data_IF_680196757180
#
_entry.id   IF_680196757180
#
_cell.length_a   1.000
_cell.length_b   1.000
_cell.length_c   1.000
_cell.angle_alpha   90.00
_cell.angle_beta   90.00
_cell.angle_gamma   90.00
#
_symmetry.space_group_name_H-M   'P 1'
#
loop_
_entity.id
_entity.type
_entity.pdbx_description
1 polymer ?
#
# COMPACT_ATOMS: atom_id res chain seq x y z
N UNK A 1 10.16 14.91 -1.39
CA UNK A 1 9.97 14.94 -3.21
C UNK A 1 10.79 14.41 -3.76
N UNK A 2 10.24 13.55 -4.92
CA UNK A 2 11.16 12.47 -5.67
C UNK A 2 11.43 13.19 -7.06
N UNK A 3 11.98 14.20 -6.75
CA UNK A 3 12.29 14.42 -8.35
C UNK A 3 12.44 13.59 -9.53
N UNK A 4 13.32 12.54 -9.59
CA UNK A 4 13.27 11.68 -10.32
C UNK A 4 12.18 11.16 -11.07
N UNK A 5 10.92 10.59 -9.69
CA UNK A 5 9.90 9.69 -10.44
C UNK A 5 8.99 10.87 -10.53
N UNK A 6 9.47 11.92 -10.46
CA UNK A 6 7.89 13.49 -10.67
C UNK A 6 8.22 13.47 -12.01
N UNK A 7 9.61 13.80 -12.38
CA UNK A 7 9.83 14.06 -13.70
C UNK A 7 9.63 12.89 -15.10
N UNK A 8 9.55 11.84 -14.42
CA UNK A 8 8.87 10.41 -15.39
C UNK A 8 7.67 10.58 -15.68
N UNK A 9 6.83 10.62 -14.13
CA UNK A 9 5.42 11.10 -14.33
C UNK A 9 4.81 11.77 -15.11
N UNK A 10 5.50 13.05 -15.20
CA UNK A 10 5.25 14.21 -16.15
C UNK A 10 4.80 13.99 -17.85
N UNK A 11 5.99 13.33 -18.14
CA UNK A 11 6.45 12.08 -19.25
C UNK A 11 5.29 11.72 -19.68
N UNK A 12 4.44 10.69 -18.44
CA UNK A 12 3.58 9.89 -18.70
C UNK A 12 2.36 10.62 -19.18
N UNK A 13 2.40 11.66 -17.97
CA UNK A 13 1.27 12.34 -17.84
C UNK A 13 0.80 13.11 -19.19
N UNK A 14 1.90 13.55 -20.04
CA UNK A 14 1.37 14.03 -21.49
C UNK A 14 1.55 13.29 -22.17
N UNK A 15 1.95 11.95 -22.42
CA UNK A 15 1.39 10.65 -23.30
C UNK A 15 -0.01 10.81 -23.35
N UNK A 16 -0.83 10.89 -22.00
CA UNK A 16 -2.05 10.66 -21.65
C UNK A 16 -3.06 11.98 -22.10
N UNK A 17 -2.42 12.69 -22.69
CA UNK A 17 -2.77 14.47 -22.50
C UNK A 17 -3.26 14.74 -20.93
N UNK A 18 -2.78 14.74 -19.73
CA UNK A 18 -3.33 15.12 -18.42
C UNK A 18 -2.63 16.24 -18.48
N UNK A 19 -3.34 17.02 -17.65
CA UNK A 19 -2.67 18.43 -17.44
C UNK A 19 -2.18 18.28 -15.83
N UNK A 20 -2.34 16.99 -15.41
CA UNK A 20 -1.78 16.90 -14.13
C UNK A 20 -2.49 15.42 -13.15
N UNK A 21 -1.67 14.71 -12.19
CA UNK A 21 -2.28 13.79 -11.60
C UNK A 21 -2.25 14.25 -9.93
N UNK A 22 -3.64 14.11 -9.24
CA UNK A 22 -4.15 14.10 -7.71
C UNK A 22 -3.83 12.89 -7.11
N UNK A 23 -3.23 12.99 -6.29
CA UNK A 23 -3.19 11.25 -5.21
C UNK A 23 -3.52 11.37 -3.99
N UNK A 24 -4.26 10.82 -3.50
CA UNK A 24 -4.69 10.60 -2.30
C UNK A 24 -3.54 9.91 -1.13
N UNK A 25 -3.70 10.15 0.51
CA UNK A 25 -3.09 9.72 1.32
C UNK A 25 -2.70 7.77 0.96
N UNK A 26 -1.40 7.57 0.82
CA UNK A 26 -1.62 5.89 0.76
C UNK A 26 -0.04 5.84 -0.48
N UNK A 27 0.36 4.82 -0.70
CA UNK A 27 1.50 4.40 -1.06
C UNK A 27 1.88 4.94 -2.50
N UNK A 28 1.12 5.51 -3.49
CA UNK A 28 1.24 6.44 -4.15
C UNK A 28 2.18 7.77 -4.03
N UNK A 29 1.25 8.28 -3.15
CA UNK A 29 1.69 9.69 -2.69
C UNK A 29 3.21 9.48 -1.60
N UNK A 30 3.49 8.36 -0.94
CA UNK A 30 4.85 8.40 -0.74
C UNK A 30 5.89 7.97 -1.72
N UNK A 31 5.41 6.90 -2.86
CA UNK A 31 6.43 6.97 -3.72
C UNK A 31 7.04 7.83 -4.21
N UNK A 32 6.08 9.08 -4.80
CA UNK A 32 6.59 10.67 -5.18
C UNK A 32 6.78 11.90 -4.31
N UNK A 33 6.42 11.75 -2.99
CA UNK A 33 6.76 12.74 -2.21
C UNK A 33 7.57 12.16 -0.81
N UNK A 34 7.51 11.26 -0.43
CA UNK A 34 7.56 10.73 0.78
C UNK A 34 6.93 11.22 1.89
N UNK A 35 5.65 11.98 1.50
CA UNK A 35 5.06 12.01 2.48
C UNK A 35 4.11 11.12 3.15
N UNK A 36 4.31 10.73 4.55
CA UNK A 36 3.48 9.64 5.24
C UNK A 36 2.19 10.47 5.46
N UNK A 37 0.60 10.56 5.38
CA UNK A 37 -0.31 10.65 5.69
C UNK A 37 -1.34 9.18 5.50
N UNK A 38 -2.07 9.84 6.33
CA UNK A 38 -3.44 8.63 5.95
C UNK A 38 -4.41 9.34 5.99
N UNK A 39 -5.16 8.80 5.67
CA UNK A 39 -7.25 8.74 5.04
C UNK A 39 -7.60 9.02 6.63
N UNK A 40 -8.20 10.04 6.48
CA UNK A 40 -9.18 10.36 7.80
C UNK A 40 -10.36 11.19 7.26
N UNK A 41 -11.27 11.87 8.42
CA UNK A 41 -12.54 12.79 8.06
C UNK A 41 -11.75 14.12 7.91
N UNK A 42 -10.09 14.53 7.63
CA UNK A 42 -9.57 15.83 7.01
C UNK A 42 -9.23 14.91 5.90
N UNK A 43 -9.37 16.59 4.73
CA UNK A 43 -9.33 15.60 3.29
C UNK A 43 -7.62 16.41 3.34
N UNK A 44 -6.52 15.40 2.25
CA UNK A 44 -5.60 15.45 2.02
C UNK A 44 -5.40 15.72 0.64
N UNK A 45 -5.04 16.15 -0.16
CA UNK A 45 -4.60 15.66 -1.79
C UNK A 45 -3.33 16.26 -2.02
N UNK A 46 -2.78 15.77 -3.13
CA UNK A 46 -0.99 16.17 -3.68
C UNK A 46 -1.63 16.04 -4.48
N UNK A 47 -1.39 17.00 -5.47
CA UNK A 47 -1.12 17.22 -6.98
C UNK A 47 0.18 17.28 -7.64
N UNK A 48 0.46 16.49 -8.69
CA UNK A 48 1.57 17.00 -9.47
C UNK A 48 0.89 17.28 -11.01
N UNK A 49 1.11 18.75 -11.11
CA UNK A 49 0.69 18.92 -12.22
C UNK A 49 1.99 18.85 -13.47
N UNK A 50 1.52 18.70 -14.96
CA UNK A 50 2.21 18.31 -15.94
C UNK A 50 3.38 18.96 -16.22
N UNK A 51 3.20 20.11 -15.99
CA UNK A 51 3.84 21.08 -16.13
C UNK A 51 3.65 22.21 -14.33
N UNK A 52 4.96 22.71 -13.92
CA UNK A 52 4.79 23.56 -12.61
C UNK A 52 5.21 22.27 -11.52
N UNK A 53 5.67 23.44 -9.93
CA UNK A 53 5.63 23.00 -8.86
C UNK A 53 4.50 22.13 -8.59
N UNK A 54 4.65 21.07 -7.31
CA UNK A 54 3.87 19.82 -6.87
C UNK A 54 2.87 20.83 -5.67
N UNK A 55 1.76 21.00 -5.31
CA UNK A 55 0.79 21.64 -4.35
C UNK A 55 0.22 20.31 -3.56
N UNK A 56 -0.38 21.21 -2.07
CA UNK A 56 -1.27 20.03 -1.63
C UNK A 56 -2.54 20.89 -0.96
N UNK A 57 -3.44 20.30 -0.67
CA UNK A 57 -4.33 20.83 0.00
C UNK A 57 -3.94 19.57 1.57
N UNK A 58 -4.41 20.20 2.37
CA UNK A 58 -4.05 19.36 3.47
C UNK A 58 -3.45 20.24 5.08
N UNK A 59 -3.97 19.96 6.09
CA UNK A 59 -4.73 20.28 7.01
C UNK A 59 -3.43 20.96 7.95
N UNK A 60 -3.75 22.39 8.49
CA UNK A 60 -2.30 22.94 9.29
C UNK A 60 -1.37 21.82 9.86
N UNK A 61 -2.36 21.10 11.03
CA UNK A 61 -1.29 20.18 11.82
C UNK A 61 -0.62 18.88 10.88
N UNK A 62 -0.40 19.37 9.82
CA UNK A 62 0.26 18.35 9.21
C UNK A 62 0.86 19.13 8.08
N UNK A 63 0.84 20.26 7.90
CA UNK A 63 1.36 21.08 6.87
C UNK A 63 2.96 21.00 6.86
N UNK A 64 3.63 20.47 7.91
CA UNK A 64 5.30 20.23 7.65
C UNK A 64 5.29 19.90 7.07
N UNK A 65 4.70 18.30 6.70
CA UNK A 65 5.22 16.88 6.17
C UNK A 65 5.23 17.53 4.81
N UNK A 66 4.60 18.55 4.36
CA UNK A 66 4.24 19.22 2.90
C UNK A 66 5.92 20.04 2.76
N UNK A 67 5.69 21.04 3.73
CA UNK A 67 7.18 21.40 3.72
C UNK A 67 8.54 20.67 3.25
N UNK A 68 8.60 19.88 4.39
CA UNK A 68 9.68 18.42 4.18
C UNK A 68 9.67 17.62 3.30
N UNK A 69 8.47 17.35 2.35
CA UNK A 69 8.26 17.00 0.79
C UNK A 69 8.80 18.29 -0.04
N UNK A 70 9.20 19.43 0.29
CA UNK A 70 9.82 20.22 -0.61
C UNK A 70 8.58 20.82 -1.57
N UNK A 71 7.59 20.83 -1.16
CA UNK A 71 6.19 21.72 -1.87
C UNK A 71 6.71 23.29 -1.55
N UNK A 72 6.70 24.28 -1.94
CA UNK A 72 6.77 25.42 -2.03
C UNK A 72 5.51 26.14 -1.08
N UNK A 73 6.01 26.49 -0.88
CA UNK A 73 4.79 27.25 0.62
C UNK A 73 3.64 27.83 -0.23
N UNK A 74 3.74 28.83 -1.31
CA UNK A 74 2.85 29.04 -1.88
C UNK A 74 1.81 27.77 -2.52
N UNK A 75 2.10 26.99 -2.47
CA UNK A 75 1.84 25.87 -3.20
C UNK A 75 1.03 24.71 -2.33
N UNK A 76 1.10 24.72 -0.77
CA UNK A 76 0.32 24.35 0.41
C UNK A 76 -0.78 24.56 0.92
N UNK A 77 -2.28 24.70 0.28
CA UNK A 77 -3.22 24.72 1.02
C UNK A 77 -3.37 24.90 2.23
N UNK A 78 -2.96 25.40 3.13
CA UNK A 78 -3.25 24.29 4.84
C UNK A 78 -4.96 25.33 5.13
N UNK A 79 -5.17 24.17 5.97
CA UNK A 79 -6.64 24.61 6.62
C UNK A 79 -6.99 24.29 8.17
N UNK A 80 -7.64 24.89 8.45
CA UNK A 80 -7.94 24.65 9.76
C UNK A 80 -9.42 23.62 10.70
N UNK A 81 -9.56 22.91 11.51
CA UNK A 81 -11.26 22.68 11.86
C UNK A 81 -11.83 23.75 12.48
N UNK A 82 -11.15 25.42 12.05
CA UNK A 82 -12.34 26.46 12.43
C UNK A 82 -12.94 26.56 11.06
N UNK A 83 -12.00 27.07 9.75
CA UNK A 83 -12.18 27.30 8.64
C UNK A 83 -12.69 25.96 7.71
N UNK A 84 -12.09 25.06 8.34
CA UNK A 84 -12.87 23.99 7.50
C UNK A 84 -11.93 24.02 5.95
N UNK A 85 -12.11 22.79 5.00
CA UNK A 85 -11.37 22.80 3.73
C UNK A 85 -11.86 23.57 2.66
N UNK A 86 -13.00 24.19 2.69
CA UNK A 86 -13.54 24.78 1.23
C UNK A 86 -12.71 26.09 0.84
N UNK A 87 -12.46 26.52 1.30
CA UNK A 87 -11.37 27.40 1.23
C UNK A 87 -9.95 27.06 0.42
N UNK A 88 -10.03 26.06 1.19
CA UNK A 88 -8.39 25.33 0.63
C UNK A 88 -8.45 24.95 -0.98
N UNK A 89 -9.78 24.28 -1.27
CA UNK A 89 -10.07 23.69 -2.66
C UNK A 89 -10.46 24.83 -3.54
N UNK A 90 -11.14 26.04 -2.90
CA UNK A 90 -11.07 27.22 -3.97
C UNK A 90 -9.62 27.40 -4.37
N UNK A 91 -9.08 27.93 -3.41
CA UNK A 91 -7.50 28.56 -3.78
C UNK A 91 -6.46 27.43 -4.15
N UNK A 92 -6.43 26.58 -4.12
CA UNK A 92 -6.02 25.04 -4.87
C UNK A 92 -6.74 24.89 -6.45
N UNK A 93 -7.92 25.36 -6.68
CA UNK A 93 -8.27 25.14 -7.71
C UNK A 93 -7.86 26.42 -8.66
N UNK A 94 -8.19 27.88 -8.16
CA UNK A 94 -7.98 28.94 -8.87
C UNK A 94 -6.17 28.87 -9.10
N UNK A 95 -5.34 28.19 -8.15
CA UNK A 95 -3.86 28.86 -7.91
C UNK A 95 -3.28 27.28 -9.60
N UNK A 96 -4.16 26.10 -9.60
CA UNK A 96 -3.93 24.91 -10.64
C UNK A 96 -3.98 24.87 -11.88
N UNK A 97 -5.39 26.51 -12.04
CA UNK A 97 -6.34 26.05 -13.00
C UNK A 97 -7.13 25.33 -13.33
N UNK A 98 -8.04 24.64 -11.87
CA UNK A 98 -8.27 23.27 -12.59
C UNK A 98 -9.89 22.87 -13.52
N UNK A 99 -10.71 23.91 -12.95
CA UNK A 99 -11.69 24.51 -14.29
C UNK A 99 -11.77 24.69 -15.78
N UNK A 100 -11.84 23.18 -16.30
CA UNK A 100 -11.77 22.97 -18.01
C UNK A 100 -10.57 22.09 -18.04
N UNK A 101 -9.57 21.84 -16.84
CA UNK A 101 -8.60 20.98 -17.24
C UNK A 101 -8.67 19.62 -17.22
N UNK A 102 -7.84 18.62 -17.69
CA UNK A 102 -8.03 16.92 -17.67
C UNK A 102 -7.46 16.49 -16.62
N UNK A 103 -7.39 16.19 -15.25
CA UNK A 103 -6.84 15.42 -14.48
C UNK A 103 -6.83 14.08 -14.07
N UNK A 104 -5.85 13.34 -14.15
CA UNK A 104 -5.88 12.06 -13.39
C UNK A 104 -5.77 11.79 -11.95
N UNK A 105 -6.99 10.79 -11.24
CA UNK A 105 -7.53 10.90 -9.73
C UNK A 105 -7.23 9.34 -9.58
N UNK A 106 -6.72 9.04 -8.34
CA UNK A 106 -6.97 7.69 -7.41
C UNK A 106 -8.24 6.90 -7.78
N UNK A 107 -8.14 6.52 -8.61
CA UNK A 107 -10.10 6.12 -8.32
C UNK A 107 -10.82 5.08 -7.64
N UNK A 108 -9.70 4.16 -7.38
CA UNK A 108 -9.65 3.38 -6.29
C UNK A 108 -9.88 3.95 -4.81
N UNK A 109 -9.13 4.94 -4.33
CA UNK A 109 -8.73 5.83 -3.31
C UNK A 109 -9.48 7.12 -3.27
N UNK A 110 -9.75 7.68 -4.19
CA UNK A 110 -10.09 9.26 -4.23
C UNK A 110 -12.24 9.26 -3.79
N UNK A 111 -12.07 9.51 -2.42
CA UNK A 111 -13.32 9.41 -1.98
C UNK A 111 -14.50 10.35 -2.46
N UNK A 112 -15.74 10.26 -2.48
CA UNK A 112 -16.61 11.11 -3.13
C UNK A 112 -16.45 12.27 -2.58
N UNK A 113 -16.00 12.84 -0.86
CA UNK A 113 -15.58 13.69 -0.50
C UNK A 113 -15.14 14.85 -0.97
N UNK A 114 -14.06 14.49 -1.36
CA UNK A 114 -12.88 15.24 -2.03
C UNK A 114 -13.15 15.21 -3.48
N UNK A 115 -13.66 14.43 -4.33
CA UNK A 115 -14.71 14.59 -5.51
C UNK A 115 -15.44 15.77 -5.87
N UNK A 116 -16.66 15.68 -4.71
CA UNK A 116 -17.13 16.58 -4.89
C UNK A 116 -16.72 17.55 -4.62
N UNK A 117 -16.26 17.97 -3.17
CA UNK A 117 -15.53 19.40 -2.96
C UNK A 117 -14.30 20.41 -4.34
N UNK A 118 -14.00 19.36 -4.96
CA UNK A 118 -13.19 19.67 -6.50
C UNK A 118 -14.25 19.74 -7.36
N UNK A 119 -15.15 19.01 -7.41
CA UNK A 119 -16.78 19.66 -8.32
C UNK A 119 -17.29 20.80 -8.16
N UNK A 120 -16.86 21.34 -6.66
CA UNK A 120 -17.79 22.42 -6.80
C UNK A 120 -16.83 23.41 -6.83
N UNK A 121 -15.37 23.68 -7.03
CA UNK A 121 -14.58 24.53 -7.00
C UNK A 121 -14.27 24.44 -8.73
N UNK A 122 -14.37 24.05 -9.17
CA UNK A 122 -13.80 23.50 -10.37
C UNK A 122 -15.24 22.64 -11.66
N UNK A 123 -16.19 23.04 -11.68
CA UNK A 123 -17.18 22.19 -12.01
C UNK A 123 -17.04 21.68 -13.52
N UNK A 124 -16.27 22.55 -14.57
CA UNK A 124 -15.56 22.05 -15.79
C UNK A 124 -14.69 20.90 -15.75
N UNK A 125 -14.10 20.48 -14.71
CA UNK A 125 -12.91 19.71 -14.29
C UNK A 125 -13.35 18.37 -14.87
N UNK A 126 -12.47 17.96 -15.37
CA UNK A 126 -12.38 16.43 -16.63
C UNK A 126 -11.57 15.85 -15.37
N UNK A 127 -12.11 14.45 -15.43
CA UNK A 127 -11.04 13.18 -14.75
C UNK A 127 -11.18 12.40 -14.99
N UNK A 128 -10.12 11.38 -15.36
CA UNK A 128 -9.71 9.89 -15.39
C UNK A 128 -8.84 8.86 -14.76
N UNK A 129 -8.64 8.13 -14.38
CA UNK A 129 -7.45 7.26 -14.23
C UNK A 129 -6.37 7.38 -13.87
N UNK A 130 -5.39 7.79 -13.10
CA UNK A 130 -4.39 8.32 -12.71
C UNK A 130 -3.59 7.05 -12.97
N UNK A 131 -3.99 5.18 -12.76
CA UNK A 131 -3.44 4.11 -12.39
C UNK A 131 -2.62 3.76 -13.20
N UNK A 132 -2.70 4.14 -14.56
CA UNK A 132 -2.24 3.58 -16.09
C UNK A 132 -0.73 4.42 -15.74
N UNK A 133 -1.08 5.71 -15.62
CA UNK A 133 0.52 6.35 -15.79
C UNK A 133 0.96 5.98 -14.33
N UNK A 134 0.38 5.73 -13.17
CA UNK A 134 1.58 5.79 -11.87
C UNK A 134 2.05 4.12 -12.35
N UNK A 135 1.15 3.17 -12.50
CA UNK A 135 1.31 2.06 -12.85
C UNK A 135 2.43 1.69 -13.84
N UNK A 136 2.90 2.75 -15.21
CA UNK A 136 4.02 2.41 -16.21
C UNK A 136 5.06 2.80 -15.09
N UNK A 137 5.18 3.70 -14.29
CA UNK A 137 6.82 3.68 -13.35
C UNK A 137 6.99 3.22 -12.34
N UNK A 138 6.37 2.48 -11.63
CA UNK A 138 5.85 1.24 -10.66
C UNK A 138 5.79 -0.14 -11.11
N UNK A 139 5.57 -0.28 -12.03
CA UNK A 139 5.64 -1.61 -12.22
C UNK A 139 7.40 -2.31 -12.77
N UNK A 140 8.02 -1.26 -12.65
CA UNK A 140 9.83 -1.74 -12.97
C UNK A 140 10.01 -0.79 -11.82
N UNK A 141 11.04 -1.51 -11.11
CA UNK A 141 11.99 -1.56 -9.79
C UNK A 141 13.05 -0.86 -10.44
N UNK A 142 13.50 0.32 -9.52
CA UNK A 142 15.14 0.96 -9.33
C UNK A 142 15.80 -0.17 -8.99
N UNK A 143 17.24 0.11 -8.59
CA UNK A 143 17.97 -0.28 -7.72
C UNK A 143 17.55 -0.39 -5.97
N UNK A 144 17.45 1.13 -5.70
CA UNK A 144 16.91 1.66 -4.66
C UNK A 144 15.95 0.57 -3.59
N UNK A 145 14.71 0.53 -4.93
CA UNK A 145 13.76 -0.34 -4.63
C UNK A 145 13.59 -1.95 -4.17
N UNK A 146 14.73 -2.06 -5.25
CA UNK A 146 14.67 -3.77 -4.94
C UNK A 146 15.64 -3.92 -3.31
N UNK A 147 16.57 -3.27 -3.29
CA UNK A 147 16.84 -2.98 -2.30
C UNK A 147 16.12 -3.03 -0.73
N UNK A 148 14.94 -2.33 -0.77
CA UNK A 148 14.18 -2.12 -0.24
C UNK A 148 13.20 -3.18 -0.01
N UNK A 149 12.93 -3.85 -1.03
CA UNK A 149 12.13 -5.30 -1.17
C UNK A 149 12.38 -6.09 -0.32
N UNK A 150 13.98 -6.46 -0.79
CA UNK A 150 14.74 -7.27 -0.63
C UNK A 150 15.09 -7.63 1.71
N UNK A 151 15.16 -6.21 1.44
CA UNK A 151 15.44 -6.04 3.43
C UNK A 151 13.80 -6.15 3.73
N UNK A 152 12.30 -5.61 3.19
CA UNK A 152 11.33 -6.41 3.69
C UNK A 152 11.37 -8.11 3.35
N UNK A 153 11.53 -8.63 2.45
CA UNK A 153 12.06 -10.04 2.45
C UNK A 153 12.32 -10.62 3.60
N UNK A 154 13.38 -10.09 3.70
CA UNK A 154 14.91 -10.53 4.47
C UNK A 154 14.09 -11.03 6.58
N UNK A 155 13.56 -9.51 6.90
CA UNK A 155 12.71 -9.49 7.79
C UNK A 155 11.70 -10.29 8.19
N UNK A 156 10.66 -11.07 6.86
CA UNK A 156 9.55 -11.66 7.28
C UNK A 156 10.09 -12.96 7.05
N UNK A 157 11.64 -13.25 6.52
CA UNK A 157 11.99 -14.93 6.51
C UNK A 157 12.48 -15.09 7.86
N UNK A 158 13.51 -14.18 8.54
CA UNK A 158 14.11 -14.65 9.70
C UNK A 158 13.25 -14.27 10.73
N UNK A 159 11.79 -13.76 10.66
CA UNK A 159 10.71 -14.24 11.88
C UNK A 159 9.96 -15.29 11.55
N UNK A 160 9.45 -15.74 10.17
CA UNK A 160 8.85 -16.86 10.59
C UNK A 160 10.23 -18.44 10.95
N UNK A 161 11.61 -18.03 10.25
CA UNK A 161 12.42 -19.25 11.57
C UNK A 161 12.45 -19.06 12.36
N UNK A 162 12.09 -18.01 13.39
CA UNK A 162 12.44 -17.80 14.83
C UNK A 162 10.73 -18.41 14.90
N UNK A 163 9.80 -18.14 14.98
CA UNK A 163 8.30 -18.53 14.94
C UNK A 163 8.12 -20.01 14.74
N UNK A 164 8.87 -20.88 13.81
CA UNK A 164 8.32 -22.38 13.40
C UNK A 164 9.35 -23.37 14.82
N UNK A 165 10.04 -22.95 15.59
CA UNK A 165 10.45 -23.57 16.74
C UNK A 165 9.70 -23.41 17.56
N UNK A 166 8.80 -22.44 17.75
CA UNK A 166 7.78 -22.19 18.66
C UNK A 166 6.78 -22.44 18.63
N UNK A 167 6.35 -23.00 17.65
CA UNK A 167 4.35 -23.57 17.08
C UNK A 167 4.30 -24.98 17.99
N UNK A 168 3.26 -24.77 18.73
CA UNK A 168 2.98 -25.56 19.33
C UNK A 168 1.42 -26.16 19.45
N UNK A 169 0.74 -27.45 19.02
CA UNK A 169 -0.22 -28.07 19.40
C UNK A 169 -0.89 -27.43 20.83
N UNK A 170 -2.62 -27.14 20.57
CA UNK A 170 -3.20 -26.18 21.32
C UNK A 170 -3.18 -24.88 20.83
N UNK A 171 -2.05 -24.26 20.87
CA UNK A 171 -2.00 -22.50 20.53
C UNK A 171 -2.98 -22.07 19.57
N UNK A 172 -3.52 -21.35 20.02
CA UNK A 172 -5.04 -21.01 18.61
C UNK A 172 -3.83 -19.87 17.65
N UNK A 173 -4.72 -19.57 16.78
CA UNK A 173 -4.47 -19.15 15.60
C UNK A 173 -3.97 -17.18 15.71
N UNK A 174 -4.95 -17.23 16.60
CA UNK A 174 -4.58 -15.83 17.24
C UNK A 174 -2.93 -15.55 17.96
N UNK A 175 -2.68 -16.50 18.48
CA UNK A 175 -1.53 -16.91 19.42
C UNK A 175 -0.68 -16.70 18.36
N UNK A 176 -0.21 -17.56 17.38
CA UNK A 176 0.54 -17.38 16.63
C UNK A 176 1.00 -16.43 15.96
N UNK A 177 -0.35 -16.15 15.15
CA UNK A 177 -0.41 -14.09 14.38
C UNK A 177 0.36 -13.44 15.31
N UNK A 178 -0.02 -13.32 16.29
CA UNK A 178 0.55 -12.11 17.61
C UNK A 178 1.83 -12.70 18.18
N UNK A 179 2.62 -14.03 18.02
CA UNK A 179 3.56 -13.88 17.88
C UNK A 179 4.78 -13.78 16.43
N UNK A 180 4.16 -14.09 15.53
CA UNK A 180 4.81 -13.52 13.97
C UNK A 180 5.18 -11.77 14.07
N UNK A 181 3.64 -11.42 14.52
CA UNK A 181 3.86 -9.59 14.29
C UNK A 181 4.68 -9.39 15.42
N UNK A 182 5.32 -9.57 16.56
CA UNK A 182 6.46 -9.26 17.87
C UNK A 182 7.75 -9.45 16.48
N UNK A 183 7.73 -11.00 16.45
CA UNK A 183 9.07 -11.47 15.71
C UNK A 183 9.47 -10.49 14.64
N UNK A 184 8.93 -9.69 13.59
CA UNK A 184 9.20 -9.24 12.60
C UNK A 184 9.13 -7.51 13.03
N UNK A 185 9.12 -7.65 13.91
CA UNK A 185 9.34 -6.33 14.50
C UNK A 185 10.13 -5.90 15.19
N UNK A 186 10.97 -7.28 16.17
CA UNK A 186 12.30 -7.55 16.55
C UNK A 186 12.93 -7.69 15.68
N UNK A 187 12.88 -8.45 14.26
CA UNK A 187 13.33 -8.18 13.25
C UNK A 187 14.18 -6.94 12.50
N UNK A 188 13.27 -5.81 12.82
CA UNK A 188 13.51 -4.51 12.08
C UNK A 188 12.66 -4.23 11.07
N UNK A 189 11.05 -4.75 11.40
CA UNK A 189 10.21 -4.32 10.45
C UNK A 189 9.59 -2.59 10.68
N UNK A 190 9.24 -1.54 10.36
CA UNK A 190 8.62 -0.61 10.79
C UNK A 190 7.04 -1.00 10.81
N UNK A 191 6.36 -1.97 10.13
CA UNK A 191 4.89 -2.41 10.81
C UNK A 191 5.04 -3.75 9.96
N UNK A 192 3.80 -4.31 10.02
CA UNK A 192 3.69 -5.33 8.86
C UNK A 192 2.73 -4.54 7.44
N UNK A 193 3.14 -5.52 6.93
CA UNK A 193 2.29 -4.95 5.65
C UNK A 193 1.03 -5.50 5.42
N UNK A 194 0.31 -6.10 5.95
CA UNK A 194 -1.05 -6.43 6.29
C UNK A 194 -1.11 -7.24 7.23
N UNK A 195 -2.56 -7.19 8.14
CA UNK A 195 -2.90 -8.71 9.26
C UNK A 195 -2.13 -9.90 8.75
N UNK A 196 -1.67 -10.17 9.03
CA UNK A 196 -0.80 -11.82 9.22
C UNK A 196 -2.15 -12.57 9.59
N UNK A 197 -2.26 -13.83 8.15
CA UNK A 197 -3.28 -14.31 8.31
C UNK A 197 -2.52 -16.21 9.01
N UNK A 198 -3.14 -16.48 10.10
CA UNK A 198 -2.77 -17.80 10.25
C UNK A 198 -3.96 -18.73 10.87
N UNK A 199 -4.13 -19.73 9.70
CA UNK A 199 -5.53 -20.57 9.70
C UNK A 199 -4.91 -21.59 9.40
N UNK A 200 -5.70 -22.62 10.22
CA UNK A 200 -5.45 -24.19 10.61
C UNK A 200 -7.21 -24.86 9.83
N UNK A 201 -6.77 -26.25 9.72
CA UNK A 201 -8.06 -27.07 9.40
C UNK A 201 -9.11 -26.26 8.52
N UNK A 202 -10.46 -26.16 8.87
CA UNK A 202 -11.41 -25.85 7.79
C UNK A 202 -11.32 -23.73 7.62
N UNK A 203 -10.74 -23.33 9.14
CA UNK A 203 -10.28 -21.99 8.34
C UNK A 203 -9.13 -21.53 7.48
N UNK A 204 -8.54 -22.68 7.15
CA UNK A 204 -7.48 -22.46 6.47
C UNK A 204 -7.91 -22.64 4.92
N UNK A 205 -9.83 -22.78 4.47
CA UNK A 205 -10.38 -23.53 3.46
C UNK A 205 -10.09 -22.09 2.80
N UNK A 206 -10.48 -20.87 3.63
CA UNK A 206 -10.46 -19.36 3.02
C UNK A 206 -8.96 -18.58 2.61
N UNK A 207 -9.20 -18.17 1.35
CA UNK A 207 -7.72 -17.15 1.39
C UNK A 207 -8.09 -16.28 2.16
N UNK A 208 -8.92 -15.51 2.61
CA UNK A 208 -8.61 -14.21 3.45
C UNK A 208 -9.16 -14.68 5.00
N UNK A 209 -8.79 -15.91 5.28
CA UNK A 209 -9.39 -15.81 6.60
C UNK A 209 -8.46 -15.11 7.89
N UNK A 210 -9.22 -14.78 8.86
CA UNK A 210 -9.08 -14.23 9.75
C UNK A 210 -8.41 -14.76 10.84
N UNK A 211 -7.40 -15.03 11.76
CA UNK A 211 -7.11 -15.74 12.91
C UNK A 211 -8.43 -15.72 13.78
N UNK A 212 -8.63 -16.65 14.28
CA UNK A 212 -9.64 -17.19 15.68
C UNK A 212 -9.09 -17.70 16.57
N UNK A 213 -9.69 -17.99 17.79
CA UNK A 213 -9.30 -18.87 18.62
C UNK A 213 -9.26 -20.37 18.51
N UNK A 214 -9.36 -20.89 17.14
CA UNK A 214 -9.34 -22.08 17.33
C UNK A 214 -7.87 -22.38 17.63
N UNK A 215 -7.91 -23.60 18.10
CA UNK A 215 -6.38 -24.48 18.53
C UNK A 215 -5.83 -25.18 17.37
N UNK A 216 -4.23 -24.92 17.54
CA UNK A 216 -3.98 -25.84 16.51
C UNK A 216 -4.48 -27.20 16.65
N UNK A 217 -4.37 -28.43 16.40
CA UNK A 217 -4.53 -29.57 16.19
C UNK A 217 -3.79 -30.04 15.23
N UNK A 218 -3.40 -31.81 15.82
CA UNK A 218 -2.28 -32.70 15.37
C UNK A 218 -3.60 -33.24 14.41
N UNK A 219 -2.72 -32.88 12.84
CA UNK A 219 -3.25 -33.37 11.61
C UNK A 219 -3.75 -32.05 10.75
N UNK A 220 -3.55 -30.92 11.49
CA UNK A 220 -4.00 -29.86 10.31
C UNK A 220 -2.70 -29.50 9.63
N UNK A 221 -3.13 -28.67 7.99
CA UNK A 221 -2.69 -27.64 7.78
C UNK A 221 -2.70 -26.67 8.46
N UNK A 222 -1.54 -25.98 8.59
CA UNK A 222 -1.51 -24.80 9.39
C UNK A 222 -0.95 -23.70 7.98
N UNK A 223 -1.75 -22.77 7.66
CA UNK A 223 -1.45 -21.69 6.39
C UNK A 223 -0.90 -20.85 6.98
N UNK A 224 0.23 -19.87 7.23
CA UNK A 224 0.80 -18.70 7.53
C UNK A 224 1.19 -17.76 6.41
N UNK A 225 0.54 -16.39 5.81
CA UNK A 225 0.53 -15.86 5.16
C UNK A 225 1.17 -14.09 6.13
N UNK A 226 2.21 -13.76 5.50
CA UNK A 226 2.65 -12.29 5.99
C UNK A 226 3.56 -12.02 5.55
N UNK A 227 3.51 -10.64 5.81
CA UNK A 227 4.77 -9.55 5.14
C UNK A 227 5.25 -8.57 5.99
N UNK A 228 6.48 -8.06 6.12
CA UNK A 228 7.15 -7.03 6.78
C UNK A 228 7.19 -6.10 6.11
N UNK A 229 7.24 -4.89 6.54
CA UNK A 229 7.01 -3.38 5.71
C UNK A 229 8.04 -2.61 6.37
N UNK A 230 9.06 -2.66 5.48
CA UNK A 230 10.46 -1.81 5.45
C UNK A 230 10.54 -0.33 4.87
N UNK A 231 11.18 0.05 5.40
CA UNK A 231 11.37 1.53 4.42
C UNK A 231 10.93 2.14 3.00
N UNK A 232 8.86 1.52 3.58
CA UNK A 232 8.48 2.16 2.81
C UNK A 232 8.01 1.13 1.38
N UNK A 233 8.52 -0.01 1.54
CA UNK A 233 8.19 -1.48 0.75
C UNK A 233 7.82 -2.49 1.46
N UNK A 234 6.72 -3.42 0.93
CA UNK A 234 6.43 -4.39 1.91
C UNK A 234 6.70 -6.19 1.16
N UNK A 235 7.14 -6.58 1.49
CA UNK A 235 7.14 -8.30 1.79
C UNK A 235 5.23 -9.06 1.58
N UNK A 236 5.57 -9.94 1.06
CA UNK A 236 4.39 -10.58 0.94
C UNK A 236 4.49 -12.32 0.81
N UNK A 237 4.41 -13.10 1.79
CA UNK A 237 4.71 -14.53 1.95
C UNK A 237 3.93 -15.51 2.12
N UNK A 238 3.24 -16.45 1.65
CA UNK A 238 2.66 -17.00 1.90
C UNK A 238 3.37 -18.43 2.34
N UNK A 239 3.48 -19.15 3.45
CA UNK A 239 3.48 -21.32 3.89
C UNK A 239 2.55 -21.69 4.47
N UNK A 240 2.69 -23.22 3.98
CA UNK A 240 1.70 -23.60 4.47
C UNK A 240 2.50 -25.15 5.75
N UNK A 241 2.13 -25.36 6.47
CA UNK A 241 2.86 -26.31 7.07
C UNK A 241 2.09 -27.58 7.84
N UNK A 242 2.58 -28.78 8.10
CA UNK A 242 1.71 -29.88 8.46
C UNK A 242 1.79 -29.88 9.97
N UNK A 243 0.59 -29.58 10.84
CA UNK A 243 0.72 -29.37 12.20
C UNK A 243 0.87 -31.15 12.81
N UNK A 244 2.33 -31.60 13.47
CA UNK A 244 2.48 -33.46 13.45
C UNK A 244 1.96 -34.09 12.88
N UNK A 245 1.38 -34.96 12.35
CA UNK A 245 0.81 -36.57 11.43
C UNK A 245 -0.12 -35.56 10.91
N UNK A 246 -0.05 -35.55 9.16
CA UNK A 246 -0.86 -34.83 7.83
C UNK A 246 -1.42 -36.54 7.46
N UNK A 247 -2.83 -36.81 7.23
CA UNK A 247 -3.40 -38.09 6.14
C UNK A 247 -2.51 -37.64 5.05
N UNK A 248 -2.62 -39.11 3.79
CA UNK A 248 -2.17 -39.61 2.88
C UNK A 248 -2.62 -38.26 1.54
N UNK A 249 -4.26 -38.03 1.99
CA UNK A 249 -4.91 -37.39 0.98
C UNK A 249 -4.90 -35.67 1.30
N UNK A 250 -4.14 -35.70 2.53
CA UNK A 250 -4.18 -33.97 2.77
C UNK A 250 -2.72 -34.06 1.55
N UNK A 251 -1.22 -35.03 2.28
CA UNK A 251 -0.07 -34.94 1.76
C UNK A 251 -0.55 -34.49 -0.04
N UNK A 252 -1.03 -35.32 -0.55
CA UNK A 252 -1.44 -35.14 -2.16
C UNK A 252 -2.47 -34.47 -2.49
N UNK A 253 -3.06 -33.39 -1.99
CA UNK A 253 -3.54 -32.11 -1.99
C UNK A 253 -2.09 -31.21 -1.84
N UNK A 254 -1.62 -31.36 -0.69
CA UNK A 254 -0.15 -29.91 -0.90
C UNK A 254 0.92 -30.06 -2.27
N UNK A 255 0.74 -31.65 -2.59
CA UNK A 255 1.64 -31.81 -3.62
C UNK A 255 1.24 -31.13 -4.71
N UNK A 256 -0.08 -31.43 -5.51
CA UNK A 256 -0.94 -30.84 -6.49
C UNK A 256 -0.58 -29.65 -6.12
N UNK A 257 -1.02 -28.92 -5.36
CA UNK A 257 -1.02 -27.24 -5.00
C UNK A 257 0.87 -26.72 -5.46
N UNK A 258 1.60 -27.80 -4.73
CA UNK A 258 3.14 -27.34 -4.74
C UNK A 258 3.86 -27.57 -6.33
N UNK A 259 3.29 -28.39 -7.24
CA UNK A 259 3.18 -28.83 -8.35
C UNK A 259 2.30 -27.54 -9.17
N UNK A 260 1.60 -27.40 -9.32
CA UNK A 260 0.56 -26.22 -9.69
C UNK A 260 1.80 -25.18 -9.65
N UNK A 261 1.70 -24.27 -8.57
CA UNK A 261 2.68 -23.32 -8.13
C UNK A 261 4.08 -23.11 -8.81
N UNK A 262 4.78 -24.58 -9.04
CA UNK A 262 6.08 -24.67 -9.85
C UNK A 262 5.99 -24.50 -11.48
N UNK A 263 4.55 -25.20 -12.04
CA UNK A 263 4.22 -24.67 -13.74
C UNK A 263 3.75 -23.44 -13.41
N UNK A 264 3.09 -23.17 -12.81
CA UNK A 264 3.05 -21.68 -12.94
C UNK A 264 4.26 -20.34 -12.84
N UNK A 265 5.49 -20.70 -11.87
CA UNK A 265 6.40 -20.14 -11.92
C UNK A 265 7.44 -20.55 -13.42
N UNK A 266 6.89 -21.64 -13.67
CA UNK A 266 7.62 -21.73 -15.09
C UNK A 266 7.37 -21.26 -16.20
N UNK A 267 5.43 -21.09 -16.17
CA UNK A 267 5.54 -20.36 -16.88
C UNK A 267 5.38 -18.66 -17.21
N UNK A 268 5.45 -18.20 -16.57
CA UNK A 268 5.87 -16.76 -15.93
C UNK A 268 7.27 -16.42 -17.37
N UNK A 269 7.00 -15.60 -17.86
CA UNK A 269 8.31 -15.10 -19.09
C UNK A 269 8.19 -13.49 -18.68
N UNK A 270 10.04 -12.69 -19.67
CA UNK A 270 9.56 -11.35 -19.38
C UNK A 270 8.75 -10.62 -20.69
#
# INVERSE_FOLDING_TARGET
>A
MNQKRVTRLQQEMKTKALDGVILMPGPNQVYFSHMHTHVSERPILLFLPADGAPAAIIPVLEAMKARDAGIPEERIFAWTDVDWYEGAFASAAAALHLDGAHWGVEALYMRVLEYEALQKVAPKLRTSHAEPAIMALRAIKDADELAAMERAVGVAERAIERLIPQIQIGQTEKQVAGMLTGLMQEEGADTVAFSPIVSTGPNGASPHATPTDRPLADGDFLVIDWGAYVDGYPSDITRTFAVGHVDAEMARIYDVVRESNAQGKLAAKP
#
